data_IF_156356331398
#
_entry.id   IF_156356331398
#
_cell.length_a   1.000
_cell.length_b   1.000
_cell.length_c   1.000
_cell.angle_alpha   90.00
_cell.angle_beta   90.00
_cell.angle_gamma   90.00
#
_symmetry.space_group_name_H-M   'P 1'
#
loop_
_entity.id
_entity.type
_entity.pdbx_description
1 polymer ?
#
# COMPACT_ATOMS: atom_id res chain seq x y z
N UNK A 1 19.85 -5.25 -14.48
CA UNK A 1 19.27 -6.27 -13.50
C UNK A 1 19.00 -5.06 -11.75
N UNK A 2 18.17 -5.21 -10.97
CA UNK A 2 18.00 -4.55 -10.44
C UNK A 2 18.83 -4.45 -8.97
N UNK A 3 19.82 -2.91 -8.75
CA UNK A 3 20.59 -3.59 -7.75
C UNK A 3 20.02 -2.68 -6.14
N UNK A 4 19.89 -4.13 -5.37
CA UNK A 4 19.18 -3.46 -3.85
C UNK A 4 20.45 -3.77 -2.66
N UNK A 5 20.23 -2.87 -1.74
CA UNK A 5 21.29 -2.96 -0.94
C UNK A 5 21.67 -4.42 -0.11
N UNK A 6 22.89 -4.64 0.14
CA UNK A 6 22.79 -6.05 0.49
C UNK A 6 23.19 -5.56 2.37
N UNK A 7 22.96 -6.85 3.18
CA UNK A 7 23.51 -7.00 4.34
C UNK A 7 22.34 -6.05 5.24
N UNK A 8 21.02 -5.58 4.63
CA UNK A 8 19.89 -5.06 5.78
C UNK A 8 19.18 -6.18 6.40
N UNK A 9 19.10 -5.40 7.60
CA UNK A 9 18.32 -5.65 8.49
C UNK A 9 16.44 -6.13 8.37
N UNK A 10 15.78 -5.54 7.47
CA UNK A 10 14.80 -5.63 6.75
C UNK A 10 15.17 -5.55 5.31
N UNK A 11 13.62 -5.99 4.76
CA UNK A 11 13.68 -6.37 2.95
C UNK A 11 13.14 -4.54 2.83
N UNK A 12 11.72 -4.34 3.77
CA UNK A 12 10.97 -3.09 3.35
C UNK A 12 10.66 -2.61 4.77
N UNK A 13 11.12 -0.78 4.79
CA UNK A 13 10.23 -0.29 6.30
C UNK A 13 9.12 0.32 5.48
N UNK A 14 7.94 0.65 6.27
CA UNK A 14 7.19 1.64 5.22
C UNK A 14 7.14 2.61 6.48
N UNK A 15 6.08 3.93 6.41
CA UNK A 15 6.18 4.98 6.95
C UNK A 15 4.77 5.63 6.77
N UNK A 16 4.04 5.59 7.84
CA UNK A 16 2.58 5.58 7.84
C UNK A 16 1.51 5.63 9.08
N UNK A 17 0.37 6.28 9.39
CA UNK A 17 -0.47 5.64 9.77
C UNK A 17 -1.23 4.68 9.50
N UNK A 18 -1.42 3.94 11.12
CA UNK A 18 -2.80 3.03 11.12
C UNK A 18 -3.31 3.44 11.69
N UNK A 19 -4.41 3.00 11.43
CA UNK A 19 -6.01 3.76 12.05
C UNK A 19 -6.38 2.22 12.58
N UNK A 20 -7.50 2.49 13.48
CA UNK A 20 -8.83 1.57 13.94
C UNK A 20 -9.81 1.67 12.73
N UNK A 21 -9.78 0.43 11.77
CA UNK A 21 -10.90 0.16 11.34
C UNK A 21 -12.65 -0.45 12.10
N UNK A 22 -13.26 0.23 11.85
CA UNK A 22 -14.88 -0.21 11.82
C UNK A 22 -15.91 -1.08 11.21
N UNK A 23 -15.76 -2.03 11.07
CA UNK A 23 -16.52 -2.49 9.89
C UNK A 23 -18.29 -2.83 10.44
N UNK A 24 -19.15 -2.41 9.41
CA UNK A 24 -20.53 -2.88 9.68
C UNK A 24 -20.75 -4.08 9.32
N UNK A 25 -21.14 -4.73 10.11
CA UNK A 25 -21.04 -6.78 9.86
C UNK A 25 -21.86 -7.25 8.79
N UNK A 26 -22.13 -7.99 7.84
CA UNK A 26 -23.12 -8.26 7.04
C UNK A 26 -24.03 -7.43 5.97
N UNK A 27 -23.13 -6.40 5.43
CA UNK A 27 -23.32 -5.48 4.64
C UNK A 27 -24.62 -4.53 5.82
N UNK A 28 -24.67 -4.49 6.94
CA UNK A 28 -25.47 -3.77 7.44
C UNK A 28 -25.35 -2.13 7.49
N UNK A 29 -26.25 -1.09 7.40
CA UNK A 29 -25.90 -0.04 7.30
C UNK A 29 -25.16 0.36 8.65
N UNK A 30 -24.03 1.29 8.60
CA UNK A 30 -23.61 2.23 9.89
C UNK A 30 -24.70 2.87 10.89
N UNK A 31 -25.77 3.31 10.22
CA UNK A 31 -26.75 3.89 11.04
C UNK A 31 -27.63 2.97 11.55
N UNK A 32 -27.50 1.77 11.31
CA UNK A 32 -28.39 0.43 12.54
C UNK A 32 -27.44 -0.41 12.72
N UNK A 33 -26.34 -0.60 12.64
CA UNK A 33 -25.55 -1.78 13.29
C UNK A 33 -25.13 -1.50 14.70
N UNK A 34 -25.33 -2.54 15.63
CA UNK A 34 -25.26 -2.01 17.02
C UNK A 34 -23.88 -2.47 17.28
N UNK A 35 -23.40 -4.05 16.55
CA UNK A 35 -21.87 -4.30 16.65
C UNK A 35 -20.65 -3.23 15.20
N UNK A 36 -19.55 -3.34 15.96
CA UNK A 36 -18.41 -3.24 14.68
C UNK A 36 -17.48 -4.39 15.11
N UNK A 37 -17.28 -4.81 13.58
CA UNK A 37 -15.50 -5.67 13.90
C UNK A 37 -14.65 -4.79 13.67
N UNK A 38 -13.73 -4.93 14.45
CA UNK A 38 -12.51 -4.29 14.51
C UNK A 38 -11.19 -4.56 13.75
N UNK A 39 -10.28 -4.03 12.98
CA UNK A 39 -9.20 -4.47 12.60
C UNK A 39 -8.61 -2.97 12.40
N UNK A 40 -6.64 -3.56 12.24
CA UNK A 40 -6.11 -2.55 11.59
C UNK A 40 -6.08 -2.29 10.63
N UNK A 41 -5.69 -0.80 10.12
CA UNK A 41 -6.02 -0.47 8.92
C UNK A 41 -4.90 0.84 8.34
N UNK A 42 -4.12 0.52 7.47
CA UNK A 42 -3.12 1.93 6.99
C UNK A 42 -2.69 1.04 5.65
N UNK A 43 -2.43 1.78 4.39
CA UNK A 43 -1.45 1.71 3.39
C UNK A 43 -0.11 1.17 3.57
N UNK A 44 0.66 1.41 4.34
CA UNK A 44 2.32 1.36 4.54
C UNK A 44 1.96 -0.18 5.30
N UNK A 45 1.13 0.12 6.28
CA UNK A 45 0.81 -1.66 7.15
C UNK A 45 0.88 -2.51 6.19
N UNK A 46 -0.25 -2.80 5.16
CA UNK A 46 -1.33 -3.61 4.09
C UNK A 46 0.37 -3.94 3.00
N UNK A 47 0.97 -3.08 2.74
CA UNK A 47 2.11 -3.16 2.08
C UNK A 47 3.83 -3.82 2.49
N UNK A 48 3.38 -3.50 3.74
CA UNK A 48 4.54 -4.22 4.75
C UNK A 48 4.12 -5.89 5.03
N UNK A 49 3.29 -5.86 5.37
CA UNK A 49 2.24 -7.02 5.67
C UNK A 49 2.06 -8.15 5.02
N UNK A 50 2.04 -7.29 3.65
CA UNK A 50 1.51 -8.61 2.47
C UNK A 50 2.66 -8.80 1.94
N UNK A 51 4.14 -8.04 1.92
CA UNK A 51 5.80 -8.45 1.73
C UNK A 51 6.06 -9.60 3.07
N UNK A 52 5.53 -9.50 4.13
CA UNK A 52 5.97 -10.16 5.12
C UNK A 52 5.53 -10.99 5.31
N UNK A 53 4.12 -11.42 5.07
CA UNK A 53 3.14 -13.05 4.86
C UNK A 53 4.09 -13.89 3.90
N UNK A 54 4.20 -13.04 2.84
CA UNK A 54 5.53 -14.06 1.89
C UNK A 54 6.33 -14.34 1.79
N UNK A 55 7.16 -13.63 3.14
CA UNK A 55 8.56 -14.12 3.73
C UNK A 55 9.46 -13.22 3.04
N UNK A 56 9.03 -11.30 3.18
CA UNK A 56 10.01 -10.61 3.31
C UNK A 56 10.26 -10.30 5.00
N UNK A 57 11.63 -9.52 5.64
CA UNK A 57 11.79 -9.10 6.25
C UNK A 57 11.08 -7.15 6.32
N UNK A 58 9.81 -7.58 7.23
CA UNK A 58 9.43 -5.61 7.05
C UNK A 58 9.51 -5.36 8.42
N UNK A 59 9.27 -3.72 8.54
CA UNK A 59 9.47 -3.22 9.72
C UNK A 59 8.02 -1.83 9.25
N UNK A 60 7.41 -1.20 10.06
CA UNK A 60 6.54 -0.26 9.86
C UNK A 60 7.14 0.79 10.92
N UNK A 61 7.40 2.12 10.71
CA UNK A 61 7.77 3.37 11.23
C UNK A 61 6.07 3.87 11.41
N UNK A 62 6.02 4.15 12.58
CA UNK A 62 4.37 4.78 13.00
C UNK A 62 4.92 5.27 14.06
N UNK A 63 3.69 6.07 14.48
CA UNK A 63 3.31 6.63 15.82
C UNK A 63 2.07 6.47 16.73
N UNK A 64 1.48 5.85 17.15
CA UNK A 64 0.55 4.93 18.02
C UNK A 64 0.48 5.95 19.39
N UNK A 65 -0.71 5.91 20.08
CA UNK A 65 -1.05 6.50 21.35
C UNK A 65 -0.37 5.67 22.41
N UNK A 66 -0.12 5.97 23.68
CA UNK A 66 0.41 4.85 24.46
C UNK A 66 -1.23 4.47 25.36
N UNK A 67 -2.01 3.66 24.78
CA UNK A 67 -3.21 2.78 25.05
C UNK A 67 -3.55 1.61 25.08
N UNK A 68 -4.69 1.16 25.31
CA UNK A 68 -5.46 -0.31 25.58
C UNK A 68 -5.56 -0.71 23.42
N UNK A 69 -5.98 0.74 22.86
CA UNK A 69 -6.25 0.82 21.78
C UNK A 69 -4.62 0.87 20.91
N UNK A 70 -4.29 1.56 20.96
CA UNK A 70 -2.97 1.50 20.40
C UNK A 70 -1.73 -0.04 20.46
N UNK A 71 -1.87 -0.77 21.73
CA UNK A 71 -1.60 -1.84 21.92
C UNK A 71 -2.81 -2.57 20.75
N UNK A 72 -3.82 -2.24 20.91
CA UNK A 72 -4.44 -3.47 19.59
C UNK A 72 -3.65 -3.54 18.29
N UNK A 73 -3.30 -2.10 18.16
CA UNK A 73 -3.06 -1.60 16.57
C UNK A 73 -1.32 -2.40 16.82
N UNK A 74 -0.25 -2.08 17.40
CA UNK A 74 0.21 -2.97 17.72
C UNK A 74 0.19 -4.56 17.51
N UNK A 75 -0.62 -5.13 17.92
CA UNK A 75 -0.60 -6.76 18.44
C UNK A 75 -1.31 -7.09 16.75
N UNK A 76 -1.88 -5.99 16.34
CA UNK A 76 -2.33 -6.27 14.73
C UNK A 76 -1.29 -6.31 13.42
N UNK A 77 0.21 -5.67 13.81
CA UNK A 77 1.54 -5.43 12.97
C UNK A 77 2.19 -6.13 13.20
N UNK A 78 2.19 -6.57 14.32
CA UNK A 78 3.18 -8.08 14.93
C UNK A 78 2.34 -9.70 14.27
N UNK A 79 1.14 -9.54 14.39
CA UNK A 79 0.35 -10.16 13.57
C UNK A 79 0.00 -10.51 12.25
N UNK A 80 0.68 -9.47 11.45
CA UNK A 80 1.13 -9.37 9.74
C UNK A 80 2.46 -9.71 9.52
N UNK A 81 3.30 -9.75 10.20
CA UNK A 81 4.45 -10.08 10.87
C UNK A 81 5.45 -9.54 9.93
N UNK A 82 4.75 -8.13 10.79
CA UNK A 82 5.76 -6.79 10.99
C UNK A 82 6.33 -6.65 11.89
N UNK A 83 7.64 -6.06 12.08
CA UNK A 83 8.64 -5.47 13.18
C UNK A 83 7.90 -4.00 13.39
N UNK A 84 7.82 -3.98 15.52
CA UNK A 84 7.14 -3.49 15.75
C UNK A 84 8.26 -2.17 16.51
N UNK A 85 8.99 -2.62 16.00
CA UNK A 85 10.50 -2.18 16.52
C UNK A 85 10.75 -0.63 16.75
N UNK A 86 9.92 0.10 15.87
CA UNK A 86 9.94 1.37 15.24
C UNK A 86 8.69 2.25 15.31
N UNK A 87 7.80 1.28 16.29
CA UNK A 87 6.44 1.80 16.65
C UNK A 87 7.25 3.43 17.99
N UNK A 88 6.77 4.60 17.75
CA UNK A 88 6.77 5.67 18.80
C UNK A 88 5.56 5.55 19.12
N UNK A 89 5.82 5.87 20.53
CA UNK A 89 4.35 6.02 21.68
C UNK A 89 4.20 7.37 21.98
N UNK A 90 2.56 7.73 21.80
CA UNK A 90 2.47 8.80 22.08
C UNK A 90 1.73 9.23 23.84
N UNK A 91 2.27 9.70 24.31
CA UNK A 91 1.97 10.32 25.65
C UNK A 91 1.46 11.51 25.97
N UNK A 92 1.28 12.21 25.01
CA UNK A 92 1.18 13.84 24.82
C UNK A 92 -0.82 14.04 24.63
N UNK A 93 -1.24 14.17 25.67
CA UNK A 93 -2.74 14.64 25.19
C UNK A 93 -2.88 15.95 24.51
N UNK A 94 -4.43 15.86 23.26
CA UNK A 94 -4.72 14.60 23.34
C UNK A 94 -4.57 14.09 22.12
N UNK A 95 -4.25 12.53 23.28
CA UNK A 95 -3.54 11.20 21.91
C UNK A 95 -4.75 10.49 21.55
N UNK A 96 -4.91 10.54 20.30
CA UNK A 96 -6.11 9.12 19.43
C UNK A 96 -5.15 8.23 18.42
N UNK A 97 -6.25 7.44 18.26
CA UNK A 97 -5.59 6.71 16.90
C UNK A 97 -6.98 7.36 16.04
N UNK A 98 -6.27 7.35 14.71
CA UNK A 98 -7.29 7.85 13.59
C UNK A 98 -8.05 6.38 13.77
N UNK A 99 -9.63 6.53 13.38
CA UNK A 99 -10.58 5.78 13.09
C UNK A 99 -10.99 5.75 11.86
N UNK A 100 -11.46 5.01 11.25
CA UNK A 100 -12.65 5.12 9.93
C UNK A 100 -13.56 3.75 10.02
N UNK A 101 -14.92 4.16 9.55
CA UNK A 101 -16.00 3.42 9.62
C UNK A 101 -15.89 2.83 8.39
N UNK A 102 -16.50 1.56 7.78
CA UNK A 102 -16.85 1.15 6.83
C UNK A 102 -17.99 0.30 6.55
N UNK A 103 -18.83 0.73 5.49
CA UNK A 103 -20.13 -0.15 5.31
C UNK A 103 -19.64 -0.83 3.54
N UNK A 104 -19.46 -1.65 3.96
CA UNK A 104 -20.30 -2.93 2.57
C UNK A 104 -21.48 -2.64 1.87
N UNK A 105 -21.41 -2.03 0.50
CA UNK A 105 -22.50 -2.10 -0.20
C UNK A 105 -23.37 -3.10 -0.41
N UNK A 106 -24.52 -3.58 -1.25
CA UNK A 106 -25.02 -4.49 -2.21
C UNK A 106 -25.93 -3.50 -2.99
N UNK A 107 -25.95 -3.64 -4.51
CA UNK A 107 -26.37 -3.58 -5.33
C UNK A 107 -28.30 -3.15 -5.19
N UNK A 108 -28.49 -2.08 -5.51
CA UNK A 108 -28.28 -0.65 -5.74
C UNK A 108 -27.45 0.18 -4.54
N UNK A 109 -26.88 0.10 -3.80
CA UNK A 109 -26.36 0.26 -2.67
C UNK A 109 -25.12 0.53 -2.35
N UNK A 110 -24.00 1.59 -2.84
CA UNK A 110 -22.49 1.73 -2.84
C UNK A 110 -22.28 1.60 -1.41
N UNK A 111 -20.59 1.26 -1.35
CA UNK A 111 -19.96 0.97 -0.29
C UNK A 111 -19.59 1.78 -0.15
N UNK A 112 -19.67 2.79 1.52
CA UNK A 112 -19.18 3.63 1.98
C UNK A 112 -17.81 3.78 3.14
N UNK A 113 -17.25 4.71 3.21
CA UNK A 113 -15.99 4.62 4.23
C UNK A 113 -16.23 6.69 4.53
N UNK A 114 -16.59 6.73 6.30
CA UNK A 114 -16.40 7.61 6.89
C UNK A 114 -14.96 7.77 7.87
N UNK A 115 -14.13 8.66 7.76
CA UNK A 115 -13.12 8.84 8.11
C UNK A 115 -13.05 9.57 9.70
N UNK A 116 -12.56 9.23 10.70
CA UNK A 116 -12.11 10.38 11.79
C UNK A 116 -10.93 10.43 12.29
N UNK A 117 -10.19 11.09 11.53
CA UNK A 117 -8.82 10.74 11.56
C UNK A 117 -8.37 12.23 12.39
N UNK A 118 -8.84 13.15 12.46
CA UNK A 118 -7.79 14.76 12.37
C UNK A 118 -7.29 14.61 13.79
N UNK A 119 -5.81 15.13 14.07
CA UNK A 119 -5.31 15.22 14.82
C UNK A 119 -4.87 13.68 15.84
N UNK A 120 -4.66 12.53 14.81
CA UNK A 120 -4.08 11.34 15.06
C UNK A 120 -2.84 10.95 15.44
N UNK A 121 -2.20 10.37 16.72
CA UNK A 121 -1.17 10.56 17.26
C UNK A 121 0.02 10.50 16.15
N UNK A 122 -0.06 9.71 14.99
CA UNK A 122 0.34 9.31 13.69
C UNK A 122 1.02 10.77 12.80
N UNK A 123 0.10 11.98 13.23
CA UNK A 123 -0.19 13.34 12.37
C UNK A 123 1.31 14.18 13.13
N UNK A 124 1.52 13.69 14.37
CA UNK A 124 2.70 14.53 15.26
C UNK A 124 4.11 13.79 15.22
N UNK A 125 4.02 12.71 14.49
CA UNK A 125 5.44 12.12 14.54
C UNK A 125 6.76 13.02 13.96
N UNK A 126 7.70 13.20 14.44
CA UNK A 126 8.64 14.18 13.91
C UNK A 126 9.86 13.39 13.41
N UNK A 127 10.46 14.46 12.57
CA UNK A 127 11.74 12.87 12.39
C UNK A 127 12.67 12.65 13.63
N UNK A 128 12.94 13.69 14.93
CA UNK A 128 14.11 13.88 15.71
C UNK A 128 13.67 12.73 16.75
N UNK A 129 11.86 12.04 16.18
CA UNK A 129 11.57 10.74 17.03
C UNK A 129 11.84 9.41 16.45
N UNK A 130 12.48 9.03 15.19
CA UNK A 130 13.17 8.27 14.86
C UNK A 130 14.25 8.14 15.15
N UNK A 131 15.05 7.12 15.39
CA UNK A 131 16.35 6.32 15.46
C UNK A 131 17.02 6.65 14.38
N UNK A 132 18.09 7.43 14.54
CA UNK A 132 19.51 7.32 13.17
C UNK A 132 19.59 6.20 12.47
N UNK A 133 19.71 4.99 13.18
CA UNK A 133 20.31 3.90 12.45
C UNK A 133 19.57 3.06 11.60
N UNK A 134 17.48 3.50 11.60
CA UNK A 134 17.02 2.93 11.03
C UNK A 134 16.80 3.01 9.66
N UNK A 135 17.99 4.17 9.20
CA UNK A 135 17.96 4.48 7.37
C UNK A 135 18.89 3.94 6.96
N UNK A 136 20.11 2.89 7.80
CA UNK A 136 20.90 2.13 7.14
C UNK A 136 20.31 0.35 7.00
N UNK A 137 19.07 0.48 7.49
CA UNK A 137 18.81 -0.84 7.85
C UNK A 137 17.71 -1.61 6.91
N UNK A 138 17.86 -0.93 5.57
CA UNK A 138 16.13 -1.29 4.82
C UNK A 138 17.11 -1.48 2.89
N UNK A 139 16.39 -2.42 2.55
CA UNK A 139 16.73 -2.12 0.65
C UNK A 139 15.56 -1.28 0.31
N UNK A 140 14.21 -1.41 0.85
CA UNK A 140 13.54 -0.32 -0.02
C UNK A 140 12.71 0.20 1.41
N UNK A 141 12.63 1.77 1.24
CA UNK A 141 11.42 2.02 1.87
C UNK A 141 10.38 2.90 1.37
N UNK A 142 9.00 2.45 1.52
CA UNK A 142 7.79 2.70 1.23
C UNK A 142 7.10 3.58 1.76
N UNK A 143 6.43 4.26 1.04
CA UNK A 143 5.58 5.65 1.58
C UNK A 143 4.58 6.31 0.70
N UNK A 144 3.44 6.83 1.03
CA UNK A 144 2.21 6.88 0.22
C UNK A 144 2.24 8.32 0.65
N UNK A 145 1.33 9.21 -0.88
CA UNK A 145 1.05 10.12 -0.57
C UNK A 145 0.18 10.87 0.44
N UNK A 146 -0.70 9.26 0.70
CA UNK A 146 -1.55 9.85 2.28
C UNK A 146 -0.77 10.22 3.43
N UNK A 147 0.30 9.56 3.70
CA UNK A 147 1.50 9.98 4.84
C UNK A 147 1.97 11.53 4.87
N UNK A 148 1.62 11.79 3.00
CA UNK A 148 2.00 13.47 3.25
C UNK A 148 0.78 14.53 3.10
N UNK A 149 -0.22 14.05 3.19
CA UNK A 149 -1.42 14.46 2.95
C UNK A 149 -2.47 15.16 4.65
N UNK A 150 -1.96 13.79 5.49
CA UNK A 150 -3.05 13.59 6.79
C UNK A 150 -2.33 15.07 7.85
N UNK A 151 -1.06 15.50 7.71
CA UNK A 151 -0.64 16.86 8.42
C UNK A 151 0.45 17.56 7.88
N UNK A 152 0.75 18.67 8.70
CA UNK A 152 2.08 19.27 8.17
C UNK A 152 3.35 18.61 8.73
N UNK A 153 2.91 18.42 9.93
CA UNK A 153 4.32 18.04 11.05
C UNK A 153 4.74 16.31 10.13
N UNK A 154 3.75 15.68 9.97
CA UNK A 154 4.18 13.96 9.19
C UNK A 154 4.73 14.36 7.86
N UNK A 155 3.86 15.20 7.27
CA UNK A 155 4.65 15.64 5.81
C UNK A 155 5.91 15.89 5.98
N UNK A 156 6.48 17.35 6.61
CA UNK A 156 7.44 17.07 6.77
C UNK A 156 8.73 16.13 7.45
N UNK A 157 8.27 15.14 8.33
CA UNK A 157 8.90 14.25 8.48
C UNK A 157 8.95 13.04 7.57
N UNK A 158 7.70 12.84 6.56
CA UNK A 158 8.34 12.04 5.54
C UNK A 158 8.86 12.37 4.50
N UNK A 159 9.01 14.02 4.43
CA UNK A 159 9.87 14.39 3.00
C UNK A 159 11.50 13.95 3.54
N UNK A 160 11.83 14.35 4.99
CA UNK A 160 12.75 14.18 5.31
C UNK A 160 12.79 12.55 5.55
N UNK A 161 12.78 11.92 5.91
CA UNK A 161 12.75 10.82 5.47
C UNK A 161 13.08 9.75 4.24
N UNK A 162 12.58 10.51 3.52
CA UNK A 162 12.49 9.87 1.97
C UNK A 162 14.26 10.52 1.53
N UNK A 163 14.41 11.64 1.85
CA UNK A 163 15.61 12.19 1.60
C UNK A 163 16.88 11.53 2.51
N UNK A 164 16.96 10.53 3.45
CA UNK A 164 17.82 9.70 4.70
C UNK A 164 17.88 8.61 3.85
N UNK A 165 16.70 8.06 3.84
CA UNK A 165 16.88 6.45 3.35
C UNK A 165 17.27 6.45 2.06
N UNK A 166 17.47 7.68 1.33
CA UNK A 166 17.85 7.61 -0.31
C UNK A 166 19.28 8.07 -0.14
N UNK A 167 19.23 8.58 0.76
CA UNK A 167 21.11 8.95 0.84
C UNK A 167 21.94 8.09 1.41
N UNK A 168 20.92 7.16 2.06
CA UNK A 168 21.48 5.81 3.00
C UNK A 168 21.48 4.44 2.43
N UNK A 169 21.38 4.72 0.48
CA UNK A 169 21.11 3.71 -0.56
C UNK A 169 20.11 3.15 -0.74
N UNK A 170 19.19 3.50 0.42
CA UNK A 170 17.79 3.06 0.00
C UNK A 170 17.09 2.93 -1.05
N UNK A 171 16.08 2.32 -1.55
CA UNK A 171 15.54 2.20 -2.95
C UNK A 171 13.98 2.87 -2.33
N UNK A 172 13.48 4.06 -2.53
CA UNK A 172 12.23 4.72 -2.75
C UNK A 172 11.05 4.45 -3.41
N UNK A 173 10.44 3.74 -3.12
CA UNK A 173 9.23 3.12 -2.99
C UNK A 173 7.77 4.18 -2.76
N UNK A 174 7.41 4.67 -3.74
CA UNK A 174 6.30 5.83 -3.72
C UNK A 174 5.07 5.36 -3.82
N UNK A 175 3.49 5.46 -3.41
CA UNK A 175 2.27 5.00 -4.26
C UNK A 175 1.76 6.37 -4.16
N UNK A 176 1.13 7.14 -5.17
CA UNK A 176 0.75 8.25 -5.71
C UNK A 176 -0.80 8.30 -4.92
N UNK A 177 -1.32 7.63 -4.17
CA UNK A 177 -2.38 6.82 -3.39
C UNK A 177 -3.55 8.21 -3.18
N UNK A 178 -3.75 9.07 -4.09
CA UNK A 178 -4.48 10.05 -4.31
C UNK A 178 -5.80 9.99 -3.39
N UNK A 179 -6.00 11.03 -2.82
CA UNK A 179 -7.26 11.15 -1.68
C UNK A 179 -7.95 12.33 -1.77
N UNK A 180 -9.07 12.38 -2.89
CA UNK A 180 -9.78 14.17 -2.77
C UNK A 180 -10.91 14.39 -1.58
N UNK A 181 -10.36 13.57 -0.77
CA UNK A 181 -10.81 14.10 0.84
C UNK A 181 -10.13 15.09 2.11
N UNK A 182 -8.63 14.84 1.23
CA UNK A 182 -7.69 14.77 2.65
C UNK A 182 -7.26 16.54 1.67
N UNK A 183 -7.24 16.60 0.54
CA UNK A 183 -6.17 18.07 -0.13
C UNK A 183 -7.10 18.36 -1.82
N UNK A 184 -6.56 19.09 -2.02
CA UNK A 184 -6.93 19.47 -3.26
C UNK A 184 -5.57 19.28 -4.42
N UNK A 185 -6.32 18.84 -5.55
CA UNK A 185 -5.49 18.71 -6.55
C UNK A 185 -4.53 19.01 -6.69
N UNK A 186 -4.26 20.33 -6.81
CA UNK A 186 -3.67 21.22 -7.00
C UNK A 186 -1.98 21.21 -5.72
N UNK A 187 -2.38 21.42 -4.70
CA UNK A 187 -1.52 21.06 -3.26
C UNK A 187 -1.26 19.89 -3.60
N UNK A 188 -1.69 18.57 -3.89
CA UNK A 188 -1.35 17.37 -4.19
C UNK A 188 -0.26 17.44 -5.26
N UNK A 189 -0.84 17.86 -5.97
CA UNK A 189 0.30 17.35 -7.56
C UNK A 189 1.87 18.68 -7.15
N UNK A 190 1.50 19.61 -6.27
CA UNK A 190 3.16 20.43 -6.02
C UNK A 190 3.63 19.43 -4.81
N UNK A 191 2.86 18.89 -3.76
CA UNK A 191 4.14 18.06 -2.85
C UNK A 191 4.10 16.68 -3.58
N UNK A 192 3.40 15.73 -4.13
CA UNK A 192 3.88 14.79 -4.89
C UNK A 192 4.59 15.04 -5.85
N UNK A 193 4.79 16.14 -6.81
CA UNK A 193 6.39 16.31 -7.62
C UNK A 193 7.45 16.80 -6.80
N UNK A 194 7.29 17.18 -5.46
CA UNK A 194 8.36 17.05 -4.99
C UNK A 194 9.01 16.53 -4.44
N UNK A 195 8.53 14.82 -4.21
CA UNK A 195 9.38 13.73 -3.97
C UNK A 195 9.75 13.14 -4.94
N UNK A 196 9.21 13.35 -5.99
CA UNK A 196 9.66 12.11 -7.61
C UNK A 196 10.96 12.04 -7.41
N UNK A 197 11.66 13.09 -7.27
CA UNK A 197 13.23 13.16 -7.64
C UNK A 197 13.76 12.12 -7.03
N UNK A 198 13.40 11.73 -5.89
CA UNK A 198 14.01 10.81 -5.09
C UNK A 198 13.45 9.19 -5.05
N UNK A 199 12.45 9.39 -6.11
CA UNK A 199 11.44 7.63 -6.04
C UNK A 199 12.36 7.26 -7.26
N UNK A 200 12.26 5.85 -7.04
CA UNK A 200 12.93 4.87 -7.49
C UNK A 200 11.73 3.81 -8.16
N UNK A 201 11.10 3.62 -7.66
CA UNK A 201 9.74 2.75 -7.24
C UNK A 201 8.27 3.39 -7.40
N UNK A 202 7.64 4.21 -8.61
CA UNK A 202 6.42 4.53 -8.84
C UNK A 202 5.57 3.90 -8.88
N UNK A 203 4.67 3.89 -8.00
CA UNK A 203 2.99 3.47 -8.15
C UNK A 203 1.94 4.34 -8.41
N UNK A 204 0.94 4.46 -9.40
CA UNK A 204 0.21 5.72 -9.75
C UNK A 204 -0.40 5.21 -10.96
N UNK A 205 -2.01 5.54 -10.37
CA UNK A 205 -3.35 5.10 -11.58
C UNK A 205 -2.74 5.64 -12.64
N UNK A 206 -3.47 5.72 -13.52
CA UNK A 206 -3.63 5.86 -14.98
C UNK A 206 -4.48 7.26 -14.59
N UNK A 207 -5.78 7.11 -13.81
CA UNK A 207 -6.79 8.30 -13.79
C UNK A 207 -5.91 9.79 -12.95
N UNK A 208 -5.31 9.17 -11.66
CA UNK A 208 -4.46 10.18 -10.99
C UNK A 208 -3.86 11.04 -11.99
N UNK A 209 -2.48 10.04 -12.65
CA UNK A 209 -1.98 10.92 -13.73
C UNK A 209 -2.06 11.94 -14.34
N UNK A 210 -3.61 11.34 -15.66
CA UNK A 210 -4.52 12.56 -16.06
C UNK A 210 -5.10 13.54 -15.15
N UNK A 211 -5.82 13.12 -14.29
CA UNK A 211 -6.36 13.90 -13.50
C UNK A 211 -5.59 15.02 -12.74
N UNK A 212 -4.76 14.52 -11.72
CA UNK A 212 -4.07 15.36 -10.37
C UNK A 212 -2.87 15.90 -11.30
N UNK A 213 -1.93 14.51 -11.77
CA UNK A 213 -0.99 15.50 -11.98
C UNK A 213 -0.72 15.67 -13.48
N UNK A 214 -1.99 15.90 -14.01
CA UNK A 214 -2.08 16.56 -15.37
C UNK A 214 -1.29 16.00 -16.37
N UNK A 215 -0.81 14.46 -16.79
CA UNK A 215 -0.40 13.68 -17.87
C UNK A 215 -1.56 13.63 -19.11
N UNK A 216 -0.55 14.15 -20.28
CA UNK A 216 -1.41 13.92 -21.78
C UNK A 216 -0.41 12.37 -22.46
N UNK A 217 -1.02 12.27 -23.18
CA UNK A 217 -0.49 11.13 -24.41
C UNK A 217 -1.04 10.10 -23.63
N UNK A 218 -0.66 8.96 -24.58
CA UNK A 218 -0.72 7.68 -24.16
C UNK A 218 -0.59 6.96 -23.09
N UNK A 219 -0.48 5.92 -22.50
CA UNK A 219 -0.48 5.53 -21.02
C UNK A 219 0.78 5.61 -21.06
N UNK A 220 1.41 4.49 -22.22
CA UNK A 220 3.22 4.31 -22.23
C UNK A 220 3.91 5.40 -22.13
N UNK A 221 3.35 6.50 -23.11
CA UNK A 221 4.07 8.10 -22.88
C UNK A 221 4.39 8.57 -21.45
N UNK A 222 3.17 8.29 -20.96
CA UNK A 222 2.83 9.22 -19.51
C UNK A 222 4.30 7.83 -18.70
N UNK A 223 4.11 6.87 -18.86
CA UNK A 223 4.90 5.89 -17.98
C UNK A 223 6.27 5.97 -18.01
N UNK A 224 6.54 6.35 -19.50
CA UNK A 224 8.47 6.29 -20.04
C UNK A 224 8.67 7.81 -19.78
N UNK A 225 7.62 8.93 -19.56
CA UNK A 225 7.69 10.54 -19.03
C UNK A 225 8.15 10.31 -17.54
N UNK A 226 7.45 9.92 -16.67
CA UNK A 226 7.82 9.77 -15.57
C UNK A 226 9.00 8.74 -14.99
N UNK A 227 9.63 7.92 -16.13
CA UNK A 227 10.97 7.60 -15.66
C UNK A 227 11.91 8.71 -16.45
N UNK A 228 11.97 9.19 -17.79
CA UNK A 228 12.70 10.34 -18.28
C UNK A 228 12.83 11.74 -17.21
N UNK A 229 11.45 12.21 -16.68
CA UNK A 229 11.59 13.47 -16.24
C UNK A 229 12.17 13.47 -14.58
N UNK A 230 12.08 12.56 -14.12
CA UNK A 230 12.02 12.13 -12.50
C UNK A 230 13.12 10.71 -12.38
N UNK A 231 13.88 10.07 -13.16
CA UNK A 231 14.73 9.06 -13.36
C UNK A 231 13.84 7.97 -12.71
N UNK A 232 12.79 7.34 -12.60
CA UNK A 232 12.04 6.15 -11.82
C UNK A 232 12.85 4.89 -12.70
N UNK A 233 13.06 4.39 -11.86
CA UNK A 233 13.93 3.27 -12.30
C UNK A 233 12.66 2.38 -12.84
N UNK A 234 11.60 2.23 -11.94
CA UNK A 234 10.15 1.55 -12.45
C UNK A 234 9.02 2.40 -12.06
N UNK A 235 7.87 2.24 -13.13
CA UNK A 235 6.62 2.53 -12.70
C UNK A 235 5.66 1.50 -13.37
N UNK A 236 4.75 1.67 -12.14
CA UNK A 236 3.84 0.46 -12.05
C UNK A 236 2.38 1.38 -12.18
N UNK A 237 1.36 0.87 -12.82
CA UNK A 237 0.18 1.57 -13.07
C UNK A 237 -0.82 0.13 -13.10
N UNK A 238 -2.31 -0.25 -11.92
CA UNK A 238 -2.87 -1.07 -12.05
C UNK A 238 -4.42 -0.60 -12.93
N UNK A 239 -5.16 -1.54 -13.40
CA UNK A 239 -6.26 -1.54 -14.09
C UNK A 239 -7.02 -2.19 -13.46
N UNK A 240 -8.40 -1.64 -12.94
CA UNK A 240 -9.43 -2.38 -12.58
C UNK A 240 -10.51 -2.12 -13.38
N UNK A 241 -11.29 -3.00 -13.82
CA UNK A 241 -12.46 -2.84 -14.19
C UNK A 241 -13.17 -3.22 -13.99
N UNK A 242 -15.03 -2.57 -13.49
CA UNK A 242 -15.44 -2.78 -12.53
C UNK A 242 -16.82 -3.73 -13.01
N UNK A 243 -17.11 -4.48 -13.05
CA UNK A 243 -18.22 -5.49 -13.79
C UNK A 243 -19.96 -4.95 -13.15
N UNK A 244 -19.48 -5.50 -11.12
CA UNK A 244 -20.32 -5.21 -10.62
C UNK A 244 -19.86 -4.53 -9.58
N UNK A 245 -20.68 -4.12 -8.30
CA UNK A 245 -20.12 -3.98 -7.34
C UNK A 245 -19.46 -4.75 -6.46
N UNK A 246 -19.30 -6.18 -6.56
CA UNK A 246 -19.22 -7.65 -6.36
C UNK A 246 -18.23 -8.19 -7.01
N UNK A 247 -18.31 -7.92 -8.25
CA UNK A 247 -17.43 -8.72 -9.56
C UNK A 247 -16.07 -7.71 -10.12
N UNK A 248 -14.62 -7.88 -9.93
CA UNK A 248 -14.20 -6.89 -10.69
C UNK A 248 -13.51 -7.90 -11.89
N UNK A 249 -12.49 -7.16 -12.59
CA UNK A 249 -11.54 -7.51 -13.24
C UNK A 249 -10.24 -6.99 -13.35
N UNK A 250 -8.71 -7.47 -12.46
CA UNK A 250 -7.74 -7.04 -12.24
C UNK A 250 -6.53 -7.16 -13.10
N UNK A 251 -5.83 -6.15 -13.55
CA UNK A 251 -4.12 -6.49 -14.16
C UNK A 251 -3.45 -5.01 -13.76
N UNK A 252 -2.56 -5.45 -14.44
CA UNK A 252 -1.24 -4.12 -14.35
C UNK A 252 -0.86 -4.40 -15.37
N UNK A 253 0.48 -2.92 -15.21
CA UNK A 253 1.52 -2.90 -16.08
C UNK A 253 2.58 -2.01 -15.82
N UNK A 254 4.18 -2.70 -16.00
CA UNK A 254 4.91 -2.16 -15.21
C UNK A 254 6.15 -1.85 -16.49
N UNK A 255 6.36 -0.43 -16.18
CA UNK A 255 8.00 0.13 -17.11
C UNK A 255 9.15 -0.39 -16.29
N UNK A 256 10.12 -1.00 -16.99
CA UNK A 256 11.37 -1.24 -16.13
C UNK A 256 12.32 -1.37 -17.67
N UNK A 257 13.32 -0.38 -17.02
CA UNK A 257 14.32 -0.42 -18.12
C UNK A 257 14.37 -0.13 -19.88
N UNK A 258 12.57 0.98 -19.93
CA UNK A 258 12.32 0.94 -21.04
C UNK A 258 11.53 -0.15 -21.75
N UNK A 259 11.49 -1.21 -20.97
CA UNK A 259 10.56 -2.24 -21.19
C UNK A 259 9.58 -2.26 -20.29
N UNK A 260 8.25 -2.75 -21.19
CA UNK A 260 6.66 -2.89 -20.60
C UNK A 260 6.58 -4.32 -20.68
N UNK A 261 6.83 -4.74 -18.82
CA UNK A 261 5.72 -6.12 -18.70
C UNK A 261 4.29 -6.13 -17.95
N UNK A 262 3.69 -7.02 -18.73
CA UNK A 262 2.04 -6.98 -18.60
C UNK A 262 1.71 -8.30 -18.82
N UNK A 263 0.56 -8.50 -18.25
CA UNK A 263 0.27 -10.48 -18.86
C UNK A 263 -1.27 -10.32 -18.38
N UNK A 264 -1.98 -11.14 -18.93
CA UNK A 264 -3.39 -11.52 -19.08
C UNK A 264 -4.23 -11.03 -17.72
N UNK A 265 -5.45 -10.05 -17.40
CA UNK A 265 -5.81 -9.67 -16.22
C UNK A 265 -6.56 -11.26 -16.13
N UNK A 266 -6.66 -10.80 -14.32
CA UNK A 266 -6.99 -11.59 -13.76
C UNK A 266 -8.98 -11.24 -14.24
N UNK A 267 -9.38 -12.13 -14.20
CA UNK A 267 -11.31 -11.95 -14.39
C UNK A 267 -12.05 -12.41 -13.79
N UNK A 268 -13.19 -11.75 -14.00
CA UNK A 268 -14.18 -12.09 -13.11
C UNK A 268 -14.22 -12.64 -11.25
N UNK A 269 -13.29 -11.89 -10.50
CA UNK A 269 -13.01 -11.70 -9.15
C UNK A 269 -13.89 -11.56 -8.20
N UNK A 270 -14.36 -12.59 -7.19
CA UNK A 270 -15.49 -12.51 -6.58
C UNK A 270 -15.09 -11.26 -5.31
N UNK A 271 -15.58 -9.93 -5.20
CA UNK A 271 -15.46 -9.31 -4.71
C UNK A 271 -16.15 -9.26 -3.22
N UNK A 272 -15.01 -9.61 -2.12
CA UNK A 272 -15.93 -9.31 -0.42
C UNK A 272 -15.31 -8.78 -0.04
N UNK A 273 -14.09 -8.00 -0.02
CA UNK A 273 -13.47 -6.89 0.11
C UNK A 273 -12.77 -6.28 -0.36
N UNK A 274 -12.73 -5.40 -0.95
CA UNK A 274 -11.44 -4.20 -1.81
C UNK A 274 -10.62 -3.66 -1.37
N UNK A 275 -11.00 -3.04 -0.26
CA UNK A 275 -10.06 -2.17 0.41
C UNK A 275 -8.35 -3.07 0.91
N UNK A 276 -7.58 -2.49 0.27
CA UNK A 276 -5.92 -3.18 0.94
C UNK A 276 -5.61 -3.61 -0.65
N UNK A 277 -6.43 -3.93 -1.31
CA UNK A 277 -6.00 -4.36 -3.05
C UNK A 277 -5.07 -3.80 -4.03
N UNK A 278 -5.01 -2.67 -3.84
CA UNK A 278 -3.89 -2.01 -4.21
C UNK A 278 -2.44 -2.14 -3.62
N UNK A 279 -2.65 -1.87 -2.47
CA UNK A 279 -1.71 -2.28 -0.96
C UNK A 279 -0.90 -3.59 -1.46
N UNK A 280 -2.27 -4.74 -1.38
CA UNK A 280 -1.68 -6.13 -1.82
C UNK A 280 -0.69 -5.69 -2.97
N UNK A 281 -1.35 -5.37 -4.04
CA UNK A 281 -0.43 -5.37 -5.60
C UNK A 281 1.03 -4.76 -5.04
N UNK A 282 1.17 -3.12 -4.42
CA UNK A 282 2.40 -2.99 -4.07
C UNK A 282 3.39 -4.04 -3.65
N UNK A 283 3.08 -4.57 -2.24
CA UNK A 283 3.55 -5.48 -1.33
C UNK A 283 3.85 -6.67 -2.34
N UNK A 284 3.30 -7.28 -3.30
CA UNK A 284 3.52 -8.79 -3.98
C UNK A 284 4.68 -8.12 -5.02
N UNK A 285 4.62 -6.73 -5.62
CA UNK A 285 5.82 -6.41 -6.48
C UNK A 285 7.20 -6.16 -5.44
N UNK A 286 6.78 -5.52 -4.54
CA UNK A 286 8.14 -5.31 -3.59
C UNK A 286 8.44 -6.47 -3.40
N UNK A 287 8.21 -7.33 -2.95
CA UNK A 287 8.13 -8.75 -2.41
C UNK A 287 9.04 -9.63 -3.91
N UNK A 288 8.39 -9.53 -4.47
CA UNK A 288 8.51 -10.01 -6.16
C UNK A 288 10.11 -9.41 -6.77
N UNK A 289 10.38 -8.12 -6.33
CA UNK A 289 11.63 -7.45 -6.66
C UNK A 289 13.09 -8.00 -5.67
N UNK A 290 12.58 -8.05 -4.70
CA UNK A 290 13.27 -7.91 -3.39
C UNK A 290 13.78 -9.88 -3.44
N UNK A 291 12.97 -10.41 -3.73
CA UNK A 291 13.61 -11.83 -3.37
C UNK A 291 13.97 -12.40 -4.78
N UNK A 292 13.16 -12.26 -6.14
CA UNK A 292 14.24 -12.29 -7.25
C UNK A 292 14.87 -11.51 -8.00
N UNK A 293 14.83 -10.31 -7.51
CA UNK A 293 15.47 -9.31 -8.45
C UNK A 293 14.86 -9.04 -10.23
N UNK A 294 13.38 -10.03 -10.20
CA UNK A 294 12.88 -10.33 -11.58
C UNK A 294 11.96 -9.43 -11.86
N UNK A 295 11.58 -8.62 -12.14
CA UNK A 295 10.24 -7.23 -12.92
C UNK A 295 8.99 -8.69 -12.87
N UNK A 296 9.24 -9.67 -14.05
CA UNK A 296 8.54 -10.26 -14.65
C UNK A 296 7.92 -10.92 -13.55
N UNK A 297 8.65 -11.68 -12.59
CA UNK A 297 8.07 -12.41 -11.24
C UNK A 297 7.49 -11.42 -10.07
N UNK A 298 8.01 -10.06 -10.10
CA UNK A 298 7.26 -9.16 -9.31
C UNK A 298 6.00 -8.48 -9.59
N UNK A 299 5.92 -8.71 -11.47
CA UNK A 299 4.16 -8.04 -11.83
C UNK A 299 3.04 -9.56 -11.51
N UNK A 300 3.50 -10.32 -11.33
CA UNK A 300 3.07 -12.00 -11.14
C UNK A 300 2.58 -12.06 -9.70
N UNK A 301 3.22 -11.53 -9.09
CA UNK A 301 3.14 -11.53 -8.08
C UNK A 301 2.23 -10.72 -7.26
N UNK A 302 2.89 -9.59 -7.68
CA UNK A 302 1.98 -8.65 -7.25
C UNK A 302 0.00 -8.66 -7.68
N UNK A 303 -0.15 -9.10 -9.18
CA UNK A 303 -1.18 -9.47 -9.77
C UNK A 303 -2.22 -10.22 -8.78
N UNK A 304 -1.47 -11.58 -8.76
CA UNK A 304 -1.95 -12.53 -7.86
C UNK A 304 -2.45 -11.92 -6.81
N UNK A 305 -1.75 -11.41 -5.61
CA UNK A 305 -1.85 -10.95 -4.50
C UNK A 305 -3.08 -10.02 -4.30
N UNK A 306 -2.57 -9.12 -5.32
CA UNK A 306 -4.26 -8.34 -5.59
C UNK A 306 -5.38 -8.88 -5.75
N UNK A 307 -5.63 -10.13 -6.36
CA UNK A 307 -6.14 -10.78 -7.04
C UNK A 307 -7.47 -11.71 -5.39
N UNK A 308 -6.19 -11.80 -5.09
CA UNK A 308 -6.91 -12.83 -3.76
C UNK A 308 -7.03 -11.79 -2.37
N UNK A 309 -6.22 -10.77 -2.28
CA UNK A 309 -7.08 -9.94 -0.98
C UNK A 309 -8.26 -9.63 -1.64
N UNK A 310 -8.91 -9.34 -2.93
CA UNK A 310 -10.25 -8.87 -3.08
C UNK A 310 -11.05 -9.69 -2.52
N UNK A 311 -11.03 -11.15 -2.10
CA UNK A 311 -11.58 -12.11 -1.71
C UNK A 311 -11.34 -12.35 -0.08
N UNK A 312 -10.87 -11.50 0.41
CA UNK A 312 -10.45 -12.04 1.90
C UNK A 312 -11.09 -10.75 2.57
N UNK A 313 -11.81 -10.66 3.84
CA UNK A 313 -12.21 -9.80 4.58
C UNK A 313 -10.88 -8.75 5.27
N UNK A 314 -10.97 -7.80 5.77
CA UNK A 314 -10.63 -6.95 6.20
C UNK A 314 -9.18 -6.03 5.15
N UNK A 315 -8.29 -5.26 5.90
CA UNK A 315 -7.13 -4.86 4.64
C UNK A 315 -6.33 -5.11 4.42
N UNK A 316 -6.06 -6.11 5.75
CA UNK A 316 -4.41 -6.89 5.27
C UNK A 316 -4.45 -8.32 4.30
N UNK A 317 -3.57 -8.19 3.26
CA UNK A 317 -3.28 -9.30 2.27
C UNK A 317 -3.29 -10.58 2.76
N UNK A 318 -3.19 -11.40 4.00
CA UNK A 318 -2.89 -12.10 4.41
C UNK A 318 -3.11 -13.76 4.01
N UNK A 319 -2.09 -14.00 2.77
CA UNK A 319 -1.59 -14.61 2.05
C UNK A 319 -0.55 -15.71 2.09
N UNK A 320 -0.38 -16.78 2.13
CA UNK A 320 0.99 -17.34 2.10
C UNK A 320 1.87 -17.34 0.14
N UNK A 321 3.22 -17.33 0.16
CA UNK A 321 3.65 -17.66 -1.14
C UNK A 321 3.16 -18.93 -1.85
N UNK A 322 3.01 -19.95 -1.15
CA UNK A 322 2.32 -21.16 -2.06
C UNK A 322 1.26 -21.23 -2.34
N UNK A 323 0.06 -20.52 -1.82
CA UNK A 323 -1.30 -19.68 -2.27
C UNK A 323 -1.26 -19.23 -3.75
N UNK A 324 -0.28 -17.57 -3.54
CA UNK A 324 -0.04 -16.93 -4.53
C UNK A 324 0.67 -18.03 -5.89
N UNK A 325 1.34 -19.19 -5.30
CA UNK A 325 2.23 -19.80 -6.85
C UNK A 325 0.84 -20.91 -7.10
N UNK A 326 -0.22 -20.89 -6.60
CA UNK A 326 -1.09 -21.99 -7.17
C UNK A 326 -1.61 -21.22 -7.31
N UNK A 327 -2.48 -20.18 -7.24
CA UNK A 327 -3.20 -18.83 -7.89
C UNK A 327 -2.51 -18.63 -9.81
N UNK A 328 -1.21 -17.93 -9.70
CA UNK A 328 -0.45 -17.75 -10.28
C UNK A 328 -0.13 -19.29 -11.85
N UNK A 329 -0.49 -20.28 -11.14
CA UNK A 329 0.19 -21.37 -12.46
C UNK A 329 -1.56 -21.96 -12.39
N UNK A 330 -2.32 -21.59 -12.08
CA UNK A 330 -4.08 -21.58 -12.34
C UNK A 330 -4.30 -20.64 -13.24
N UNK A 331 -4.05 -19.27 -13.27
CA UNK A 331 -4.15 -18.30 -13.97
C UNK A 331 -3.30 -18.45 -15.79
N UNK A 332 -2.05 -19.40 -15.58
CA UNK A 332 -1.04 -19.61 -16.93
C UNK A 332 -2.13 -20.51 -17.57
N UNK A 333 -2.45 -21.64 -16.65
CA UNK A 333 -2.59 -22.36 -17.48
C UNK A 333 -4.55 -22.60 -17.93
N UNK A 334 -4.93 -21.26 -18.55
CA UNK A 334 -5.89 -20.57 -19.24
C UNK A 334 -7.48 -21.78 -18.30
N UNK A 335 -7.27 -21.66 -16.88
CA UNK A 335 -8.75 -21.77 -16.32
C UNK A 335 -9.02 -23.15 -15.64
N UNK A 336 -8.17 -24.51 -15.69
CA UNK A 336 -8.83 -25.22 -14.88
C UNK A 336 -8.42 -25.02 -13.59
N UNK A 337 -9.17 -25.11 -12.78
CA UNK A 337 -9.20 -24.81 -11.57
C UNK A 337 -9.12 -25.97 -10.84
N UNK A 338 -8.87 -26.23 -10.01
CA UNK A 338 -9.12 -28.02 -9.09
C UNK A 338 -9.78 -27.19 -8.54
N UNK A 339 -11.07 -28.35 -8.05
CA UNK A 339 -11.75 -27.94 -7.58
C UNK A 339 -11.62 -27.98 -6.19
N UNK A 340 -10.49 -28.49 -4.96
CA UNK A 340 -10.05 -28.70 -4.21
C UNK A 340 -8.42 -29.03 -4.13
N UNK A 341 -7.94 -28.10 -2.97
CA UNK A 341 -6.22 -28.20 -2.83
C UNK A 341 -6.88 -29.66 -1.87
N UNK A 342 -5.94 -30.52 -1.41
CA UNK A 342 -5.99 -31.83 -0.88
C UNK A 342 -4.83 -32.11 0.08
#
# INVERSE_FOLDING_TARGET
MLKLKENTEFDIIGLGEVMLRLSAPNKEKISQCEVFEKEAAGTELNVASGAAMLGARSALLTKLPSSKMGHFIRNRIRYGDVSDDYIVYDDSPPKRLGIYYSETGAYPRKSAVIYDRAGSSATTLTIDEIPADIYEKTKIFHVSSISLAIGEGLRATAIEAIRRFKAAGAMISFDVNYRATLWSEEEAKQVVESVFPYVDFLFVSEETSRRMLQRTGTLEEIMRGYAKDYGCTLVATTRREVISPMRHNFGSKILFEDEFYEEPPYMGIEVIDRIGSGDAYIAGVLYGLVKSGDVRRALEVGNALSAIKNTILGDLPASSIDEIEGVIRAHKSSGKQDEMIR
#
